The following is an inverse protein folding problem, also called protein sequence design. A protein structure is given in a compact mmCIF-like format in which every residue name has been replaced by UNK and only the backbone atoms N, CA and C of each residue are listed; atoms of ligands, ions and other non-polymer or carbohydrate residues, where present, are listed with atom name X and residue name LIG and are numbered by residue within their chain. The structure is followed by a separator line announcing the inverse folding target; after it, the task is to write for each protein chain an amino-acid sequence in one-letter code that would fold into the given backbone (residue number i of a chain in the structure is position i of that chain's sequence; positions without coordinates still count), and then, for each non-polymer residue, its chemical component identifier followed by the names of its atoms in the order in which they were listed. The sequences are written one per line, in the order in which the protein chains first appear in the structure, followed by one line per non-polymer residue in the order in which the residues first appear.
data_IF_295812349797
#
_entry.id   IF_295812349797
#
_cell.length_a   1.000
_cell.length_b   1.000
_cell.length_c   1.000
_cell.angle_alpha   90.00
_cell.angle_beta   90.00
_cell.angle_gamma   90.00
#
_symmetry.space_group_name_H-M   'P 1'
#
loop_
_entity.id
_entity.type
_entity.pdbx_description
1 polymer ?
#
# COMPACT_ATOMS: atom_id res chain seq x y z
N UNK A 1 10.80 48.24 -30.39
CA UNK A 1 10.07 47.21 -30.08
C UNK A 1 10.81 45.34 -29.27
N UNK A 2 11.87 45.70 -30.29
CA UNK A 2 12.57 44.10 -30.14
C UNK A 2 12.86 43.90 -28.04
N UNK A 3 13.18 45.44 -27.29
CA UNK A 3 13.99 45.29 -25.91
C UNK A 3 12.76 45.11 -25.40
N UNK A 4 11.64 45.53 -25.65
CA UNK A 4 10.26 45.13 -24.62
C UNK A 4 9.80 43.58 -24.83
N UNK A 5 9.66 43.36 -26.07
CA UNK A 5 9.59 41.80 -26.30
C UNK A 5 10.72 40.72 -25.26
N UNK A 6 11.52 41.05 -25.29
CA UNK A 6 12.67 40.39 -24.82
C UNK A 6 12.66 40.28 -23.16
N UNK A 7 12.47 41.76 -22.94
CA UNK A 7 11.67 41.77 -20.91
C UNK A 7 10.41 41.31 -20.74
N UNK A 8 9.43 40.82 -21.48
CA UNK A 8 8.26 39.84 -21.40
C UNK A 8 8.78 39.04 -21.27
N UNK A 9 9.11 38.25 -22.18
CA UNK A 9 10.20 36.76 -22.15
C UNK A 9 10.89 36.40 -21.21
N UNK A 10 12.17 37.32 -20.92
CA UNK A 10 12.23 37.05 -19.82
C UNK A 10 12.12 37.17 -18.32
N UNK A 11 10.65 37.75 -18.00
CA UNK A 11 9.74 37.66 -17.02
C UNK A 11 9.09 36.48 -16.94
N UNK A 12 8.59 36.09 -17.89
CA UNK A 12 7.42 34.64 -17.96
C UNK A 12 8.89 33.63 -17.45
N UNK A 13 10.36 33.86 -18.07
CA UNK A 13 10.87 32.49 -17.66
C UNK A 13 11.31 32.60 -16.42
N UNK A 14 11.54 33.70 -15.82
CA UNK A 14 12.25 34.06 -14.36
C UNK A 14 10.26 33.49 -13.44
N UNK A 15 9.14 34.12 -14.07
CA UNK A 15 8.28 33.04 -13.39
C UNK A 15 7.71 31.42 -13.33
N UNK A 16 7.90 31.17 -14.31
CA UNK A 16 8.02 29.64 -14.50
C UNK A 16 9.63 29.14 -13.50
N UNK A 17 10.33 29.73 -13.58
CA UNK A 17 11.49 29.00 -12.67
C UNK A 17 11.38 29.37 -11.47
N UNK A 18 10.56 30.20 -10.54
CA UNK A 18 10.08 30.38 -9.66
C UNK A 18 8.94 29.69 -8.80
N UNK A 19 7.70 30.02 -9.46
CA UNK A 19 6.21 29.25 -9.09
C UNK A 19 6.12 27.70 -9.34
N UNK A 20 6.71 27.42 -10.44
CA UNK A 20 6.61 25.82 -10.84
C UNK A 20 7.70 25.45 -9.74
N UNK A 21 8.49 25.12 -9.47
CA UNK A 21 9.13 24.49 -8.51
C UNK A 21 8.64 24.69 -6.95
N UNK A 22 8.01 25.68 -7.08
CA UNK A 22 7.38 25.84 -5.51
C UNK A 22 6.01 25.60 -5.20
N UNK A 23 5.40 25.20 -6.34
CA UNK A 23 4.08 24.71 -6.31
C UNK A 23 4.25 22.96 -6.52
N UNK A 24 5.32 22.38 -7.27
CA UNK A 24 5.59 20.92 -7.33
C UNK A 24 6.08 20.79 -5.84
N UNK A 25 6.58 21.06 -4.79
CA UNK A 25 7.21 21.44 -3.89
C UNK A 25 6.23 21.19 -2.31
N UNK A 26 5.46 21.96 -2.96
CA UNK A 26 4.21 22.56 -2.21
C UNK A 26 3.20 20.83 -2.16
N UNK A 27 3.19 20.33 -3.59
CA UNK A 27 1.91 19.26 -3.54
C UNK A 27 2.78 18.01 -3.12
N UNK A 28 4.08 17.94 -3.80
CA UNK A 28 4.82 16.52 -2.68
C UNK A 28 4.69 16.82 -1.30
N UNK A 29 5.04 17.94 -0.79
CA UNK A 29 4.42 18.00 1.03
C UNK A 29 2.71 17.34 1.50
N UNK A 30 2.15 18.35 0.82
CA UNK A 30 0.54 17.48 0.67
C UNK A 30 0.27 16.71 0.54
N UNK A 31 1.15 15.71 0.00
CA UNK A 31 0.84 14.03 -0.55
C UNK A 31 1.68 13.35 0.28
N UNK A 32 2.96 13.97 0.84
CA UNK A 32 3.49 13.41 1.83
C UNK A 32 2.56 13.45 3.69
N UNK A 33 2.31 14.41 3.87
CA UNK A 33 1.26 14.28 4.97
C UNK A 33 0.11 13.62 4.68
N UNK A 34 -0.76 13.46 3.37
CA UNK A 34 -1.59 12.28 3.59
C UNK A 34 -1.37 11.08 3.69
N UNK A 35 -0.10 10.62 2.97
CA UNK A 35 0.43 9.47 3.49
C UNK A 35 0.66 9.30 4.89
N UNK A 36 1.22 10.13 5.33
CA UNK A 36 1.60 9.62 6.70
C UNK A 36 0.49 9.77 7.96
N UNK A 37 -0.95 10.41 7.42
CA UNK A 37 -1.99 10.49 8.01
C UNK A 37 -2.78 9.08 8.02
N UNK A 38 -2.48 8.71 6.74
CA UNK A 38 -2.67 7.01 6.23
C UNK A 38 -2.27 6.08 6.54
N UNK A 39 -0.73 6.07 6.72
CA UNK A 39 0.21 4.86 7.55
C UNK A 39 -0.12 5.00 8.93
N UNK A 40 -0.34 6.20 9.64
CA UNK A 40 -0.80 6.32 11.13
C UNK A 40 -1.98 5.44 11.28
N UNK A 41 -3.12 5.78 9.85
CA UNK A 41 -4.28 5.05 10.44
C UNK A 41 -4.59 3.89 10.29
N UNK A 42 -3.60 3.35 9.08
CA UNK A 42 -3.40 1.92 9.25
C UNK A 42 -2.39 0.67 10.58
N UNK A 43 -1.56 2.12 10.69
CA UNK A 43 -0.84 1.15 11.97
C UNK A 43 -1.51 1.40 13.40
N UNK A 44 -2.73 2.20 13.67
CA UNK A 44 -4.04 2.17 14.74
C UNK A 44 -4.98 1.24 14.71
N UNK A 45 -5.54 0.60 13.14
CA UNK A 45 -6.64 -0.17 13.10
C UNK A 45 -6.01 -1.59 13.96
N UNK A 46 -6.72 -1.69 14.69
CA UNK A 46 -6.67 -3.25 15.31
C UNK A 46 -6.91 -3.70 14.75
N UNK A 47 -5.92 -4.65 14.64
CA UNK A 47 -6.33 -6.42 13.56
C UNK A 47 -6.97 -6.49 14.65
N UNK A 48 -8.74 -6.60 14.31
CA UNK A 48 -9.59 -7.60 14.90
C UNK A 48 -9.37 -8.89 14.49
N UNK A 49 -8.21 -9.94 15.64
CA UNK A 49 -8.38 -10.93 15.58
C UNK A 49 -9.67 -11.71 16.11
N UNK A 50 -10.70 -11.78 15.62
CA UNK A 50 -11.51 -12.46 16.06
C UNK A 50 -11.08 -14.41 16.17
N UNK A 51 -11.11 -14.43 17.35
CA UNK A 51 -10.13 -15.72 17.75
C UNK A 51 -11.07 -17.40 17.42
N UNK A 52 -12.65 -17.18 16.82
CA UNK A 52 -13.30 -17.46 16.29
C UNK A 52 -12.85 -18.11 15.09
N UNK A 53 -12.09 -17.26 14.00
CA UNK A 53 -11.56 -17.52 13.03
C UNK A 53 -10.11 -18.86 12.60
N UNK A 54 -10.35 -19.09 13.71
CA UNK A 54 -8.88 -20.30 13.90
C UNK A 54 -9.68 -21.41 13.64
N UNK A 55 -9.66 -22.42 12.37
CA UNK A 55 -10.93 -22.95 12.17
C UNK A 55 -11.66 -22.87 11.34
N UNK A 56 -12.44 -21.84 11.18
CA UNK A 56 -13.08 -21.61 9.85
C UNK A 56 -12.75 -22.15 8.67
N UNK A 57 -13.83 -22.75 7.66
CA UNK A 57 -13.44 -22.62 6.34
C UNK A 57 -12.98 -21.81 5.44
N UNK A 58 -11.88 -22.16 5.12
CA UNK A 58 -11.27 -21.14 3.90
C UNK A 58 -10.62 -19.87 5.07
N UNK A 59 -9.77 -20.13 6.31
CA UNK A 59 -9.23 -19.13 6.96
C UNK A 59 -8.26 -19.65 7.24
N UNK A 60 -7.06 -18.96 7.57
CA UNK A 60 -5.93 -20.14 7.54
C UNK A 60 -6.04 -20.32 9.64
N UNK A 61 -5.40 -21.65 9.75
CA UNK A 61 -5.69 -22.26 11.07
C UNK A 61 -4.31 -22.08 11.37
N UNK A 62 -3.57 -22.29 10.74
CA UNK A 62 -1.68 -23.00 10.82
C UNK A 62 -1.23 -22.29 10.49
N UNK A 63 0.59 -22.01 10.19
CA UNK A 63 1.19 -21.14 9.75
C UNK A 63 2.63 -21.93 10.20
N UNK A 64 3.39 -22.35 9.06
CA UNK A 64 4.79 -22.97 9.80
C UNK A 64 6.03 -22.46 8.64
N UNK A 65 6.33 -21.20 8.82
CA UNK A 65 7.25 -20.46 7.79
C UNK A 65 6.26 -19.97 6.43
N UNK A 66 6.95 -20.93 5.61
CA UNK A 66 6.03 -20.35 3.91
C UNK A 66 5.15 -21.33 3.82
N UNK A 67 4.34 -22.16 4.91
CA UNK A 67 3.15 -23.36 4.67
C UNK A 67 2.12 -22.99 5.25
N UNK A 68 0.61 -22.74 5.09
CA UNK A 68 -0.37 -22.10 5.54
C UNK A 68 -1.03 -23.80 5.50
N UNK A 69 -1.73 -23.78 6.70
CA UNK A 69 -3.41 -24.88 7.28
C UNK A 69 -4.44 -24.26 6.75
N UNK A 70 -5.32 -24.90 6.10
CA UNK A 70 -6.61 -23.78 5.59
C UNK A 70 -7.84 -24.56 5.73
N UNK A 71 -8.57 -25.09 7.06
CA UNK A 71 -9.66 -25.95 6.83
C UNK A 71 -10.24 -25.77 5.77
N UNK A 72 -10.88 -26.99 5.61
CA UNK A 72 -11.42 -27.40 4.05
C UNK A 72 -11.20 -27.58 2.88
N UNK A 73 -9.86 -26.88 2.54
CA UNK A 73 -8.91 -26.64 1.46
C UNK A 73 -7.48 -27.57 1.79
N UNK A 74 -6.58 -27.95 2.59
CA UNK A 74 -5.74 -28.32 2.86
C UNK A 74 -4.57 -27.33 3.40
N UNK A 75 -3.46 -27.54 2.55
CA UNK A 75 -2.05 -26.89 3.16
C UNK A 75 -1.74 -26.04 1.69
N UNK A 76 -1.04 -24.84 1.95
CA UNK A 76 -0.75 -24.25 0.81
C UNK A 76 0.59 -23.55 0.98
N UNK A 77 1.40 -23.64 -0.12
CA UNK A 77 2.89 -23.00 0.42
C UNK A 77 2.77 -21.72 -0.49
N UNK A 78 3.12 -21.14 0.30
CA UNK A 78 3.21 -19.43 0.10
C UNK A 78 4.79 -19.00 -0.41
N UNK A 79 4.79 -17.88 -1.49
CA UNK A 79 6.16 -17.45 -1.64
C UNK A 79 6.69 -16.08 -0.46
N UNK A 80 8.12 -16.00 -0.44
CA UNK A 80 8.23 -15.36 0.37
C UNK A 80 7.19 -13.72 0.85
N UNK A 81 6.95 -13.12 -0.06
CA UNK A 81 6.22 -11.93 -0.14
C UNK A 81 5.05 -11.89 0.71
N UNK A 82 4.36 -13.25 0.44
CA UNK A 82 3.12 -13.72 0.80
C UNK A 82 3.23 -14.29 2.34
N UNK A 83 4.26 -15.23 2.80
CA UNK A 83 4.24 -15.64 4.17
C UNK A 83 4.87 -14.02 4.99
N UNK A 84 5.27 -13.27 4.67
CA UNK A 84 5.60 -12.05 5.49
C UNK A 84 4.14 -11.40 5.58
N UNK A 85 3.20 -11.62 4.75
CA UNK A 85 1.38 -10.77 4.68
C UNK A 85 0.52 -11.51 5.71
N UNK A 86 0.87 -13.34 5.28
CA UNK A 86 -0.41 -13.66 5.71
C UNK A 86 0.19 -14.40 7.44
N UNK A 87 -1.56 -14.15 8.01
CA UNK A 87 -0.91 -14.75 9.70
C UNK A 87 -2.13 -15.20 10.10
N UNK A 88 -1.83 -16.46 10.80
CA UNK A 88 -3.17 -16.97 11.27
C UNK A 88 -4.24 -16.67 11.90
N UNK A 89 -5.66 -17.17 11.24
CA UNK A 89 -6.97 -16.39 11.54
C UNK A 89 -7.43 -15.18 10.33
N UNK A 90 -6.12 -15.35 9.27
CA UNK A 90 -6.75 -14.79 8.11
C UNK A 90 -7.58 -15.31 7.33
N UNK A 91 -8.37 -14.35 6.35
CA UNK A 91 -9.32 -15.30 5.79
C UNK A 91 -8.39 -14.96 4.40
N UNK A 92 -7.96 -16.68 3.76
CA UNK A 92 -7.22 -16.71 2.58
C UNK A 92 -7.86 -16.22 1.09
N UNK A 93 -7.35 -15.71 0.51
CA UNK A 93 -7.61 -15.11 -0.77
C UNK A 93 -7.84 -16.53 -1.76
N UNK A 94 -9.02 -15.93 -2.48
CA UNK A 94 -9.80 -17.44 -3.52
C UNK A 94 -8.37 -17.70 -4.55
N UNK A 95 -7.02 -16.42 -4.75
CA UNK A 95 -5.64 -17.32 -5.55
C UNK A 95 -5.50 -18.15 -4.93
N UNK A 96 -4.98 -18.06 -3.84
CA UNK A 96 -4.41 -19.47 -2.84
C UNK A 96 -5.16 -20.45 -2.92
N UNK A 97 -6.48 -20.57 -2.50
CA UNK A 97 -6.90 -21.87 -2.92
C UNK A 97 -7.43 -22.26 -4.03
N UNK A 98 -7.58 -21.77 -4.89
CA UNK A 98 -7.20 -22.21 -6.50
C UNK A 98 -6.20 -23.31 -7.28
N UNK A 99 -4.72 -22.90 -6.20
CA UNK A 99 -3.41 -23.15 -6.40
C UNK A 99 -3.73 -24.48 -5.90
N UNK A 100 -4.33 -24.96 -4.87
CA UNK A 100 -4.34 -26.43 -4.56
C UNK A 100 -5.43 -27.31 -4.68
N UNK A 101 -6.31 -26.89 -5.86
CA UNK A 101 -7.18 -28.18 -6.82
C UNK A 101 -5.97 -28.91 -7.73
#
# INVERSE_FOLDING_TARGET
MKKIVKKIGDCIVLINLTIVPALLVYQIYSTNQKLAILEEKIGKLPVRYTSDSVGGVGYISAKDGNEITVPGYGKFLLNDAEAEVFHVGDKVPSYVLKRGE
#
